data_IF_852444033841
#
_entry.id   IF_852444033841
#
_cell.length_a   1.000
_cell.length_b   1.000
_cell.length_c   1.000
_cell.angle_alpha   90.00
_cell.angle_beta   90.00
_cell.angle_gamma   90.00
#
_symmetry.space_group_name_H-M   'P 1'
#
loop_
_entity.id
_entity.type
_entity.pdbx_description
1 polymer ?
#
# COMPACT_ATOMS: atom_id res chain seq x y z
N UNK A 1 -47.88 22.91 51.30
CA UNK A 1 -48.00 23.18 49.81
C UNK A 1 -47.24 21.88 49.09
N UNK A 2 -47.22 22.10 47.98
CA UNK A 2 -46.51 21.37 46.15
C UNK A 2 -45.97 23.09 45.54
N UNK A 3 -45.42 22.30 44.86
CA UNK A 3 -44.75 21.65 43.95
C UNK A 3 -43.24 21.69 43.83
N UNK A 4 -42.21 21.24 43.53
CA UNK A 4 -41.96 21.11 41.93
C UNK A 4 -40.72 20.01 42.31
N UNK A 5 -40.41 18.84 41.04
CA UNK A 5 -39.18 18.25 40.92
C UNK A 5 -39.10 18.40 39.29
N UNK A 6 -38.18 18.98 38.73
CA UNK A 6 -38.08 18.22 36.81
C UNK A 6 -36.70 18.97 36.51
N UNK A 7 -36.26 18.38 35.39
CA UNK A 7 -35.35 18.82 34.13
C UNK A 7 -33.71 18.67 34.29
N UNK A 8 -32.88 17.75 34.15
CA UNK A 8 -31.66 17.90 33.58
C UNK A 8 -31.25 16.16 32.81
N UNK A 9 -31.74 15.78 31.87
CA UNK A 9 -32.15 14.82 31.07
C UNK A 9 -31.91 14.31 29.63
N UNK A 10 -31.76 15.68 29.13
CA UNK A 10 -31.06 15.38 27.72
C UNK A 10 -30.24 15.51 26.87
N UNK A 11 -28.85 15.82 27.94
CA UNK A 11 -27.50 16.37 26.77
C UNK A 11 -26.77 14.90 26.07
N UNK A 12 -27.15 13.74 26.66
CA UNK A 12 -25.85 12.33 25.77
C UNK A 12 -26.28 11.70 25.16
N UNK A 13 -27.83 11.35 24.47
CA UNK A 13 -27.93 11.00 23.41
C UNK A 13 -27.35 11.29 22.12
N UNK A 14 -27.43 12.68 21.92
CA UNK A 14 -26.90 13.08 20.87
C UNK A 14 -25.43 12.57 20.69
N UNK A 15 -24.41 12.58 21.22
CA UNK A 15 -23.02 12.46 21.40
C UNK A 15 -23.15 10.46 20.57
N UNK A 16 -23.55 9.88 21.35
CA UNK A 16 -23.55 8.55 20.63
C UNK A 16 -24.12 8.17 19.49
N UNK A 17 -25.23 8.95 18.74
CA UNK A 17 -25.66 8.84 17.65
C UNK A 17 -24.49 9.65 16.83
N UNK A 18 -23.64 10.34 16.68
CA UNK A 18 -22.92 10.79 16.21
C UNK A 18 -21.92 9.97 15.52
N UNK A 19 -21.19 9.80 16.84
CA UNK A 19 -19.79 8.70 16.65
C UNK A 19 -20.26 7.15 16.07
N UNK A 20 -21.62 6.60 16.32
CA UNK A 20 -21.92 5.81 15.46
C UNK A 20 -21.94 5.94 14.17
N UNK A 21 -22.59 7.04 13.28
CA UNK A 21 -22.89 7.11 12.23
C UNK A 21 -21.30 7.97 11.24
N UNK A 22 -20.22 8.15 12.10
CA UNK A 22 -19.21 8.40 11.61
C UNK A 22 -18.47 7.12 11.46
N UNK A 23 -18.42 6.01 12.36
CA UNK A 23 -17.99 4.48 12.40
C UNK A 23 -18.24 3.73 10.80
N UNK A 24 -19.80 4.00 11.03
CA UNK A 24 -20.26 3.04 9.60
C UNK A 24 -19.97 3.60 8.36
N UNK A 25 -19.78 5.08 8.38
CA UNK A 25 -19.25 5.74 7.11
C UNK A 25 -17.85 5.06 6.78
N UNK A 26 -17.09 4.96 7.09
CA UNK A 26 -15.56 4.87 7.76
C UNK A 26 -15.12 3.11 7.50
N UNK A 27 -16.30 2.82 7.98
CA UNK A 27 -16.02 1.18 7.52
C UNK A 27 -16.47 0.60 6.13
N UNK A 28 -17.46 1.32 5.73
CA UNK A 28 -17.61 1.30 4.11
C UNK A 28 -17.26 1.80 3.08
N UNK A 29 -16.19 3.14 3.67
CA UNK A 29 -15.53 3.62 2.58
C UNK A 29 -14.31 2.75 2.35
N UNK A 30 -13.33 1.93 3.62
CA UNK A 30 -12.79 1.44 3.57
C UNK A 30 -12.78 0.09 2.88
N UNK A 31 -13.90 -0.43 2.97
CA UNK A 31 -14.00 -1.76 2.38
C UNK A 31 -13.75 -1.81 0.24
N UNK A 32 -14.38 -1.04 0.00
CA UNK A 32 -14.17 -0.70 -1.52
C UNK A 32 -13.52 -0.09 -1.62
N UNK A 33 -12.19 0.57 -1.19
CA UNK A 33 -11.07 1.10 -1.78
C UNK A 33 -10.15 0.19 -1.63
N UNK A 34 -10.39 -1.28 -0.73
CA UNK A 34 -9.44 -2.43 -0.74
C UNK A 34 -9.63 -3.02 -1.97
N UNK A 35 -10.66 -2.88 -2.14
CA UNK A 35 -11.12 -4.31 -3.26
C UNK A 35 -10.79 -3.72 -5.02
N UNK A 36 -10.70 -2.14 -4.66
CA UNK A 36 -10.68 -1.43 -5.86
C UNK A 36 -9.02 -1.86 -5.89
N UNK A 37 -8.31 -1.68 -5.15
CA UNK A 37 -6.62 -1.85 -4.93
C UNK A 37 -6.20 -3.00 -5.47
N UNK A 38 -6.73 -4.18 -4.64
CA UNK A 38 -7.09 -5.30 -4.99
C UNK A 38 -6.75 -5.64 -6.53
N UNK A 39 -8.46 -5.41 -7.18
CA UNK A 39 -8.45 -5.39 -8.61
C UNK A 39 -7.38 -4.37 -9.28
N UNK A 40 -7.12 -2.81 -8.69
CA UNK A 40 -6.19 -2.34 -9.74
C UNK A 40 -4.43 -2.80 -10.14
N UNK A 41 -4.51 -3.40 -9.01
CA UNK A 41 -2.71 -4.27 -8.90
C UNK A 41 -2.76 -5.72 -9.41
N UNK A 42 -3.92 -5.70 -9.66
CA UNK A 42 -3.69 -7.40 -10.23
C UNK A 42 -3.95 -7.55 -12.16
N UNK A 43 -2.87 -8.65 -12.26
CA UNK A 43 -2.11 -8.45 -13.42
C UNK A 43 -1.75 -7.34 -14.14
N UNK A 44 -0.72 -6.53 -13.07
CA UNK A 44 0.13 -5.51 -13.39
C UNK A 44 1.37 -5.38 -14.22
N UNK A 45 1.90 -5.10 -15.22
CA UNK A 45 3.44 -4.45 -14.69
C UNK A 45 3.94 -3.21 -14.54
N UNK A 46 4.63 -3.29 -13.87
CA UNK A 46 5.65 -1.44 -13.41
C UNK A 46 6.85 -1.70 -14.14
N UNK A 47 6.65 -0.21 -14.78
CA UNK A 47 8.33 -0.27 -15.63
C UNK A 47 8.42 1.07 -15.48
N UNK A 48 9.70 1.00 -15.13
CA UNK A 48 9.95 2.29 -14.42
C UNK A 48 11.75 2.54 -14.64
N UNK A 49 12.10 3.00 -14.08
CA UNK A 49 13.73 4.14 -13.73
C UNK A 49 14.04 3.73 -12.39
N UNK A 50 15.58 3.06 -11.84
CA UNK A 50 15.65 3.62 -10.77
C UNK A 50 17.27 4.09 -10.59
N UNK A 51 17.70 5.09 -9.70
CA UNK A 51 18.86 5.54 -9.44
C UNK A 51 19.75 4.82 -7.67
N UNK A 52 20.76 5.11 -8.21
CA UNK A 52 21.65 4.92 -7.16
C UNK A 52 22.06 5.96 -6.54
N UNK A 53 22.60 6.04 -4.92
CA UNK A 53 23.17 7.64 -4.35
C UNK A 53 24.08 7.65 -4.65
N UNK A 54 24.95 8.50 -5.12
CA UNK A 54 26.31 9.36 -5.18
C UNK A 54 26.61 8.69 -6.35
N UNK A 55 25.51 7.88 -7.29
CA UNK A 55 25.92 7.12 -8.80
C UNK A 55 26.22 8.96 -9.22
N UNK A 56 27.17 8.70 -10.57
CA UNK A 56 26.84 9.97 -12.01
C UNK A 56 26.43 9.04 -12.87
N UNK A 57 26.19 7.88 -13.20
CA UNK A 57 25.10 7.23 -14.37
C UNK A 57 23.82 7.39 -14.69
N UNK A 58 23.24 7.68 -15.68
CA UNK A 58 21.83 7.83 -15.47
C UNK A 58 21.30 6.97 -14.81
N UNK A 59 19.49 6.97 -14.65
CA UNK A 59 18.41 5.94 -14.13
C UNK A 59 18.94 4.96 -15.52
N UNK A 60 18.66 3.47 -14.40
CA UNK A 60 18.82 2.10 -14.95
C UNK A 60 17.24 2.07 -15.48
N UNK A 61 16.83 1.15 -16.40
CA UNK A 61 15.71 0.40 -16.25
C UNK A 61 15.36 -0.64 -15.39
N UNK A 62 14.42 -0.77 -14.94
CA UNK A 62 13.52 -1.73 -14.43
C UNK A 62 12.03 -2.01 -14.83
N UNK A 63 11.41 -3.32 -14.53
CA UNK A 63 10.29 -3.96 -14.83
C UNK A 63 10.42 -4.83 -13.65
N UNK A 64 9.30 -5.04 -13.34
CA UNK A 64 7.84 -5.93 -12.38
C UNK A 64 6.61 -6.69 -12.62
N UNK A 65 6.40 -7.84 -12.39
CA UNK A 65 4.95 -8.07 -12.99
C UNK A 65 4.10 -8.36 -11.65
N UNK A 66 3.11 -7.84 -11.52
CA UNK A 66 2.12 -8.32 -10.28
C UNK A 66 1.18 -9.29 -10.63
N UNK A 67 1.00 -10.39 -10.73
CA UNK A 67 0.11 -11.28 -10.88
C UNK A 67 -1.51 -11.03 -9.85
N UNK A 68 -0.80 -10.94 -8.61
CA UNK A 68 -2.04 -10.83 -8.15
C UNK A 68 -1.55 -9.83 -6.94
N UNK A 69 -2.83 -9.51 -5.92
CA UNK A 69 -2.85 -8.60 -4.97
C UNK A 69 -3.82 -9.12 -4.09
N UNK A 70 -3.69 -9.68 -2.60
CA UNK A 70 -4.89 -9.81 -1.54
C UNK A 70 -4.65 -9.38 -0.51
N UNK A 71 -5.59 -8.87 0.00
CA UNK A 71 -5.58 -8.62 1.67
C UNK A 71 -5.71 -9.60 2.58
N UNK A 72 -4.21 -9.44 3.60
CA UNK A 72 -4.18 -10.71 4.34
C UNK A 72 -4.58 -10.26 5.88
N UNK A 73 -5.68 -10.89 6.46
CA UNK A 73 -6.10 -10.22 7.70
C UNK A 73 -7.17 -9.10 7.65
N UNK A 74 -7.29 -8.49 9.09
CA UNK A 74 -7.86 -6.82 9.22
C UNK A 74 -6.81 -5.56 9.26
N UNK A 75 -5.35 -6.36 9.02
CA UNK A 75 -4.76 -5.08 9.24
C UNK A 75 -3.88 -4.94 7.80
N UNK A 76 -3.00 -3.89 7.81
CA UNK A 76 -2.48 -3.19 6.29
C UNK A 76 -1.38 -4.16 5.76
N UNK A 77 -1.94 -5.78 5.80
CA UNK A 77 -1.04 -6.53 5.49
C UNK A 77 -1.04 -7.03 3.91
N UNK A 78 -0.85 -7.16 2.84
CA UNK A 78 -1.07 -8.34 1.59
C UNK A 78 -0.44 -9.04 1.40
N UNK A 79 -0.88 -9.74 0.68
CA UNK A 79 -0.08 -10.86 -0.39
C UNK A 79 0.21 -10.35 -1.78
N UNK A 80 1.30 -10.26 -2.44
CA UNK A 80 1.79 -9.37 -3.44
C UNK A 80 2.20 -10.54 -4.48
N UNK A 81 1.72 -11.46 -5.31
CA UNK A 81 2.55 -12.41 -5.60
C UNK A 81 3.26 -11.93 -7.03
N UNK A 82 4.21 -11.64 -6.83
CA UNK A 82 4.61 -10.90 -7.97
C UNK A 82 5.84 -11.90 -8.58
N UNK A 83 6.44 -11.67 -9.62
CA UNK A 83 7.05 -12.14 -10.34
C UNK A 83 8.63 -10.96 -10.68
N UNK A 84 9.84 -11.29 -10.41
CA UNK A 84 10.96 -10.73 -10.71
C UNK A 84 11.92 -11.14 -11.31
N UNK A 85 12.50 -10.18 -12.45
CA UNK A 85 13.42 -10.19 -13.41
C UNK A 85 14.57 -9.76 -12.88
N UNK A 86 16.17 -10.20 -12.33
CA UNK A 86 17.40 -9.59 -12.37
C UNK A 86 17.93 -10.68 -12.88
N UNK A 87 19.13 -10.06 -13.91
CA UNK A 87 19.74 -10.68 -14.66
C UNK A 87 19.05 -11.95 -15.09
N UNK A 88 20.07 -13.20 -14.70
CA UNK A 88 19.46 -14.91 -15.05
C UNK A 88 18.78 -15.31 -14.31
N UNK A 89 18.03 -14.65 -13.31
CA UNK A 89 17.24 -14.77 -12.76
C UNK A 89 15.67 -14.47 -12.57
N UNK A 90 14.76 -15.37 -13.11
CA UNK A 90 13.21 -15.05 -13.51
C UNK A 90 12.58 -16.01 -12.34
N UNK A 91 11.91 -15.18 -11.18
CA UNK A 91 11.36 -15.95 -9.62
C UNK A 91 9.69 -15.29 -9.95
N UNK A 92 8.74 -16.22 -9.79
CA UNK A 92 7.45 -15.87 -9.10
C UNK A 92 7.65 -16.26 -7.05
N UNK A 93 6.73 -15.53 -6.93
CA UNK A 93 6.73 -15.75 -5.64
C UNK A 93 5.89 -15.18 -4.77
N UNK A 94 5.21 -14.89 -3.58
CA UNK A 94 4.11 -14.37 -2.64
C UNK A 94 5.15 -13.78 -1.61
N UNK A 95 4.64 -12.26 -1.85
CA UNK A 95 5.43 -11.38 -0.84
C UNK A 95 4.36 -11.12 -0.01
N UNK A 96 4.13 -11.07 1.46
CA UNK A 96 3.92 -10.30 2.79
C UNK A 96 4.19 -8.64 2.62
N UNK A 97 3.64 -7.93 2.21
CA UNK A 97 3.84 -6.76 2.04
C UNK A 97 3.11 -5.60 2.85
N UNK A 98 3.12 -4.75 4.01
CA UNK A 98 2.60 -4.16 4.27
C UNK A 98 1.90 -2.54 3.01
N UNK A 99 0.58 -2.29 2.98
CA UNK A 99 0.21 -0.90 2.04
C UNK A 99 0.11 -0.09 3.15
N UNK A 100 0.17 0.96 3.98
CA UNK A 100 -0.08 2.08 3.92
C UNK A 100 -0.87 3.15 3.60
N UNK A 101 -1.73 3.82 4.17
CA UNK A 101 -2.68 4.69 3.20
C UNK A 101 -2.46 6.50 3.46
N UNK A 102 -2.15 6.85 2.40
CA UNK A 102 -2.06 8.86 3.16
C UNK A 102 -3.40 9.03 2.48
N UNK A 103 -4.89 9.21 3.48
CA UNK A 103 -6.07 9.16 2.32
C UNK A 103 -6.51 8.18 1.30
N UNK A 104 -6.81 8.01 0.56
CA UNK A 104 -6.99 7.18 -0.84
C UNK A 104 -5.70 6.94 -1.24
N UNK A 105 -4.42 7.59 -1.02
CA UNK A 105 -3.21 6.99 -2.31
C UNK A 105 -2.48 6.08 -1.20
N UNK A 106 -2.58 4.77 -1.81
CA UNK A 106 -1.83 3.59 -0.87
C UNK A 106 -0.40 3.58 -1.24
N UNK A 107 0.39 3.47 -0.49
CA UNK A 107 2.22 3.42 0.02
C UNK A 107 2.50 1.88 0.24
N UNK A 108 3.40 1.36 -0.59
CA UNK A 108 3.34 -0.06 -0.53
C UNK A 108 4.95 0.19 0.66
N UNK A 109 5.00 -0.45 1.39
CA UNK A 109 6.05 -0.71 2.12
C UNK A 109 6.56 -1.69 2.90
N UNK A 110 7.98 -1.97 2.41
CA UNK A 110 9.33 -3.06 2.87
C UNK A 110 9.89 -2.86 3.54
N UNK A 111 10.41 -3.10 4.86
CA UNK A 111 11.63 -2.86 5.55
C UNK A 111 11.93 -4.42 5.81
N UNK A 112 13.71 -4.53 5.82
CA UNK A 112 14.31 -5.27 5.61
C UNK A 112 13.97 -6.93 5.50
N UNK A 113 13.18 -6.61 4.20
CA UNK A 113 12.38 -8.40 3.79
C UNK A 113 13.80 -8.88 3.15
N UNK A 114 13.46 -10.23 3.46
CA UNK A 114 14.46 -10.87 2.39
C UNK A 114 13.98 -11.71 1.59
N UNK A 115 14.08 -11.16 0.32
CA UNK A 115 13.62 -12.74 -0.82
C UNK A 115 14.33 -13.60 -0.59
N UNK A 116 14.41 -14.84 -0.83
CA UNK A 116 14.86 -16.38 -1.31
C UNK A 116 15.72 -15.78 -2.17
N UNK A 117 16.51 -16.24 -2.39
CA UNK A 117 17.84 -16.36 -3.39
C UNK A 117 18.14 -15.05 -4.22
N UNK A 118 17.27 -14.04 -3.87
CA UNK A 118 17.83 -12.14 -4.45
C UNK A 118 18.43 -11.37 -2.97
N UNK A 119 18.38 -11.23 -1.66
CA UNK A 119 18.64 -10.89 -0.48
C UNK A 119 17.60 -10.23 0.04
N UNK A 120 18.11 -9.38 0.76
CA UNK A 120 17.66 -8.49 1.98
C UNK A 120 17.13 -6.93 1.15
N UNK A 121 16.12 -6.07 1.39
CA UNK A 121 15.59 -5.16 1.01
C UNK A 121 14.83 -3.97 1.62
N UNK A 122 14.63 -2.87 1.70
CA UNK A 122 13.79 -2.19 2.18
C UNK A 122 13.68 -0.88 0.57
N UNK A 123 12.04 -0.72 0.72
CA UNK A 123 11.15 0.31 -0.08
C UNK A 123 10.26 0.97 0.27
N UNK A 124 9.70 2.08 -0.14
CA UNK A 124 8.68 2.62 0.30
C UNK A 124 7.77 2.91 -1.05
N UNK A 125 6.63 2.76 -1.49
CA UNK A 125 6.55 2.94 -2.90
C UNK A 125 4.80 3.87 -2.73
N UNK A 126 4.78 5.25 -3.30
CA UNK A 126 3.53 5.39 -3.33
C UNK A 126 2.98 5.38 -4.39
N UNK A 127 1.77 5.13 -4.79
CA UNK A 127 0.97 4.80 -6.41
C UNK A 127 -0.29 6.09 -6.54
N UNK A 128 0.08 6.58 -7.37
CA UNK A 128 -1.42 7.89 -8.28
C UNK A 128 -1.01 7.18 -9.31
N UNK A 129 -2.61 6.31 -9.33
CA UNK A 129 -3.14 5.68 -10.48
C UNK A 129 -2.30 4.84 -11.18
N UNK A 130 -2.22 5.56 -12.72
CA UNK A 130 -0.95 4.72 -13.73
C UNK A 130 0.58 4.80 -12.92
N UNK A 131 0.54 5.27 -12.02
CA UNK A 131 1.89 5.94 -11.89
C UNK A 131 2.79 5.73 -10.51
N UNK A 132 4.00 5.02 -10.21
CA UNK A 132 4.88 4.87 -9.05
C UNK A 132 5.97 5.84 -8.88
N UNK A 133 6.45 5.91 -6.86
CA UNK A 133 7.69 6.89 -6.71
C UNK A 133 8.14 6.57 -5.67
N UNK A 134 9.14 6.15 -5.65
CA UNK A 134 9.49 5.83 -3.99
C UNK A 134 11.32 5.76 -3.55
N UNK A 135 11.45 5.20 -2.60
CA UNK A 135 12.54 4.67 -2.20
C UNK A 135 13.15 3.20 -2.45
N UNK A 136 14.61 2.85 -2.19
CA UNK A 136 14.75 1.61 -2.16
C UNK A 136 15.97 2.00 -1.43
N UNK A 137 16.71 0.18 -0.77
CA UNK A 137 17.32 0.13 -0.29
C UNK A 137 17.62 -1.65 -0.37
N UNK A 138 19.37 -1.70 -0.27
CA UNK A 138 19.93 -3.32 -0.15
C UNK A 138 21.33 -3.28 0.49
N UNK A 139 21.61 -3.48 1.63
CA UNK A 139 22.60 -3.48 2.28
C UNK A 139 23.20 -2.10 2.48
N UNK A 140 24.35 -1.72 1.68
CA UNK A 140 24.64 -0.03 1.50
C UNK A 140 24.96 0.73 0.92
N UNK A 141 23.68 0.62 -0.02
CA UNK A 141 23.26 1.01 -1.65
C UNK A 141 21.75 1.37 -1.17
N UNK A 142 21.27 2.40 -2.33
CA UNK A 142 19.79 2.72 -2.34
C UNK A 142 19.92 3.39 -3.22
N UNK A 143 18.48 4.30 -3.24
CA UNK A 143 18.12 5.17 -3.94
C UNK A 143 17.21 5.73 -4.10
N UNK A 144 16.27 6.19 -5.75
CA UNK A 144 14.78 6.08 -5.72
C UNK A 144 14.43 5.26 -6.82
N UNK A 145 13.42 5.33 -7.15
CA UNK A 145 12.20 4.71 -8.32
C UNK A 145 11.48 5.24 -8.42
N UNK A 146 10.79 5.23 -9.80
CA UNK A 146 9.88 5.33 -10.52
C UNK A 146 9.15 5.54 -11.42
N UNK A 147 8.38 4.94 -12.37
CA UNK A 147 7.91 4.70 -13.02
C UNK A 147 6.17 4.81 -13.90
N UNK A 148 5.10 3.94 -14.34
CA UNK A 148 3.84 3.26 -14.60
C UNK A 148 4.02 2.20 -14.75
N UNK A 149 2.59 2.36 -14.42
CA UNK A 149 1.83 0.59 -14.00
C UNK A 149 0.79 0.70 -15.04
N UNK A 150 0.75 -0.50 -15.76
CA UNK A 150 0.26 -0.81 -16.99
C UNK A 150 -0.36 -2.27 -16.67
N UNK A 151 -1.68 -2.37 -17.17
CA UNK A 151 -2.14 -4.11 -17.12
C UNK A 151 -1.49 -4.98 -18.16
N UNK A 152 -1.12 -6.06 -17.64
CA UNK A 152 -0.52 -7.06 -18.26
C UNK A 152 -1.41 -7.59 -19.92
N UNK A 153 -1.38 -7.34 -21.00
CA UNK A 153 -2.06 -8.35 -21.96
C UNK A 153 -1.30 -9.74 -22.54
#
# INVERSE_FOLDING_TARGET
MKPILLLLSFGLVSLSVVLRAQSSKESTGSSNRFEMFSESMTQVRFKGFFTVNGSKRPPLEETYEIHSVQKFGDEDLWIFTARIKSGNKDVTLPMPLPVKWVGEIPVISMQDFTIPGLGTFSAHVVIDRDKYAGTWAHGNKGGHLYGTISKIR
#
